data_IF_505904539764
#
_entry.id   IF_505904539764
#
_cell.length_a   1.000
_cell.length_b   1.000
_cell.length_c   1.000
_cell.angle_alpha   90.00
_cell.angle_beta   90.00
_cell.angle_gamma   90.00
#
_symmetry.space_group_name_H-M   'P 1'
#
loop_
_entity.id
_entity.type
_entity.pdbx_description
1 polymer ?
#
# COMPACT_ATOMS: atom_id res chain seq x y z
N UNK A 1 -4.74 14.40 11.65
CA UNK A 1 -3.62 14.79 10.32
C UNK A 1 -3.95 14.68 9.28
N UNK A 2 -3.64 13.36 9.17
CA UNK A 2 -3.98 12.77 8.10
C UNK A 2 -5.37 12.93 7.26
N UNK A 3 -6.40 13.15 7.97
CA UNK A 3 -7.85 13.22 7.28
C UNK A 3 -7.50 15.22 6.77
N UNK A 4 -7.22 15.83 7.53
CA UNK A 4 -7.17 17.11 6.97
C UNK A 4 -5.75 17.55 5.67
N UNK A 5 -5.13 16.65 5.80
CA UNK A 5 -3.97 16.55 4.64
C UNK A 5 -4.36 15.93 3.17
N UNK A 6 -5.46 15.25 3.48
CA UNK A 6 -6.17 14.25 2.57
C UNK A 6 -7.14 15.19 2.04
N UNK A 7 -7.94 16.34 2.78
CA UNK A 7 -8.99 17.28 2.33
C UNK A 7 -8.14 18.42 1.59
N UNK A 8 -6.63 18.53 1.53
CA UNK A 8 -6.12 19.55 0.99
C UNK A 8 -5.69 19.14 -0.92
N UNK A 9 -5.91 17.69 -0.95
CA UNK A 9 -5.38 16.64 -1.97
C UNK A 9 -6.46 16.77 -2.87
N UNK A 10 -6.43 17.10 -4.01
CA UNK A 10 -7.31 16.68 -5.11
C UNK A 10 -7.49 15.85 -5.27
N UNK A 11 -8.53 14.74 -5.68
CA UNK A 11 -8.11 13.25 -5.44
C UNK A 11 -7.74 12.72 -6.75
N UNK A 12 -6.68 11.86 -6.81
CA UNK A 12 -5.94 11.35 -7.54
C UNK A 12 -6.91 10.54 -8.43
N UNK A 13 -6.69 10.59 -9.72
CA UNK A 13 -7.35 9.64 -10.96
C UNK A 13 -7.13 8.17 -10.59
N UNK A 14 -6.00 7.92 -9.63
CA UNK A 14 -6.03 6.36 -9.77
C UNK A 14 -5.43 6.11 -8.10
N UNK A 15 -6.22 5.29 -7.14
CA UNK A 15 -5.10 5.29 -5.85
C UNK A 15 -4.66 3.91 -5.72
N UNK A 16 -3.63 3.77 -5.83
CA UNK A 16 -2.78 2.31 -5.25
C UNK A 16 -2.48 2.40 -3.65
N UNK A 17 -3.19 1.01 -3.47
CA UNK A 17 -3.03 0.42 -2.18
C UNK A 17 -2.39 -0.57 -1.94
N UNK A 18 -1.25 -0.76 -1.33
CA UNK A 18 -0.06 -1.97 -1.43
C UNK A 18 -0.64 -2.22 -0.12
N UNK A 19 -1.74 -3.60 -0.24
CA UNK A 19 -1.68 -4.34 1.18
C UNK A 19 -0.90 -5.72 1.32
N UNK A 20 -0.43 -5.35 2.79
CA UNK A 20 0.52 -6.52 3.07
C UNK A 20 0.33 -7.00 4.59
N UNK A 21 0.29 -8.37 5.08
CA UNK A 21 0.06 -8.39 6.29
C UNK A 21 1.00 -8.05 7.45
N UNK A 22 0.91 -8.15 8.29
CA UNK A 22 1.77 -7.65 9.63
C UNK A 22 3.32 -8.61 9.32
N UNK A 23 3.07 -9.70 9.50
CA UNK A 23 4.63 -10.60 9.21
C UNK A 23 5.52 -10.01 8.06
N UNK A 24 4.95 -10.19 7.28
CA UNK A 24 5.25 -9.53 5.53
C UNK A 24 5.95 -8.29 5.91
N UNK A 25 5.05 -7.03 6.68
CA UNK A 25 5.61 -5.45 6.81
C UNK A 25 7.00 -6.41 7.69
N UNK A 26 7.04 -6.97 8.87
CA UNK A 26 8.19 -6.95 9.70
C UNK A 26 9.26 -7.59 9.17
N UNK A 27 9.22 -8.31 8.13
CA UNK A 27 10.06 -9.21 7.52
C UNK A 27 11.11 -7.76 6.27
N UNK A 28 9.36 -7.66 5.40
CA UNK A 28 10.95 -6.39 4.69
C UNK A 28 11.36 -5.49 5.97
N UNK A 29 10.72 -4.02 6.61
CA UNK A 29 11.19 -3.82 7.90
C UNK A 29 12.55 -4.10 7.87
N UNK A 30 12.79 -5.35 8.88
CA UNK A 30 13.73 -5.80 9.22
C UNK A 30 15.23 -6.06 7.85
N UNK A 31 14.41 -6.42 7.19
CA UNK A 31 15.20 -6.83 5.56
C UNK A 31 16.35 -5.65 4.89
N UNK A 32 15.29 -4.40 5.67
CA UNK A 32 15.85 -2.76 5.19
C UNK A 32 17.49 -2.65 5.86
N UNK A 33 17.43 -2.90 7.08
CA UNK A 33 18.68 -3.09 8.14
C UNK A 33 18.53 -1.73 8.87
N UNK A 34 17.33 -0.73 8.20
CA UNK A 34 17.51 0.59 9.46
C UNK A 34 17.50 0.58 10.34
N UNK A 35 18.17 1.00 11.59
CA UNK A 35 18.61 1.13 12.84
C UNK A 35 17.16 1.83 13.63
N UNK A 36 16.82 2.55 13.20
CA UNK A 36 15.59 3.50 13.49
C UNK A 36 14.30 2.56 13.36
N UNK A 37 13.91 1.80 12.79
CA UNK A 37 12.88 0.92 12.29
C UNK A 37 12.91 -0.08 13.12
N UNK A 38 14.14 -0.76 14.11
CA UNK A 38 14.26 -1.99 15.15
C UNK A 38 13.36 -1.53 16.61
N UNK A 39 12.64 0.01 16.49
CA UNK A 39 12.46 0.29 17.77
C UNK A 39 10.58 0.10 17.67
N UNK A 40 10.38 -0.14 16.43
CA UNK A 40 8.55 0.09 15.98
C UNK A 40 8.33 -1.14 16.73
N UNK A 41 7.43 -0.59 17.69
CA UNK A 41 6.64 -1.68 18.32
C UNK A 41 5.87 -2.40 17.34
N UNK A 42 5.78 -3.85 17.61
CA UNK A 42 4.36 -4.50 16.83
C UNK A 42 3.08 -4.20 16.47
N UNK A 43 2.60 -3.92 18.10
CA UNK A 43 1.19 -3.43 18.56
C UNK A 43 1.04 -1.79 17.28
N UNK A 44 1.98 -0.80 17.39
CA UNK A 44 1.85 0.31 16.94
C UNK A 44 1.39 -0.28 15.20
N UNK A 45 2.75 -0.89 14.28
CA UNK A 45 2.25 -1.23 13.11
C UNK A 45 0.96 -1.86 12.58
N UNK A 46 0.57 -3.12 13.92
CA UNK A 46 -0.83 -3.37 14.14
C UNK A 46 -1.85 -2.29 14.00
N UNK A 47 -1.95 -1.37 14.71
CA UNK A 47 -2.87 0.02 14.48
C UNK A 47 -2.44 0.68 13.41
N UNK A 48 -1.85 0.68 13.11
CA UNK A 48 -1.30 1.68 11.73
C UNK A 48 -2.34 0.82 10.72
N UNK A 49 -1.76 -0.37 10.39
CA UNK A 49 -2.61 -1.25 9.29
C UNK A 49 -4.01 -1.15 9.41
N UNK A 50 -4.38 -1.33 10.83
CA UNK A 50 -5.26 -1.33 10.73
C UNK A 50 -6.57 0.24 10.08
N UNK A 51 -5.95 1.40 10.59
CA UNK A 51 -6.09 2.32 10.25
C UNK A 51 -6.26 2.66 9.15
N UNK A 52 -5.25 2.33 8.28
CA UNK A 52 -5.19 2.63 6.87
C UNK A 52 -6.25 1.15 6.19
N UNK A 53 -6.48 0.16 6.24
CA UNK A 53 -7.90 -0.78 6.17
C UNK A 53 -8.71 -0.29 6.22
N UNK A 54 -8.99 0.45 7.84
CA UNK A 54 -10.19 1.58 7.55
C UNK A 54 -10.28 2.62 6.73
N UNK A 55 -9.55 3.16 6.41
CA UNK A 55 -9.11 4.65 5.69
C UNK A 55 -9.93 4.19 3.85
N UNK A 56 -9.00 2.84 3.64
CA UNK A 56 -8.94 2.08 2.21
C UNK A 56 -10.50 2.11 2.00
N UNK A 57 -11.11 1.02 2.93
CA UNK A 57 -12.64 0.34 2.87
C UNK A 57 -13.79 1.40 2.32
N UNK A 58 -12.80 2.88 3.23
CA UNK A 58 -14.19 4.00 2.92
C UNK A 58 -14.12 5.17 2.06
N UNK A 59 -12.95 4.51 1.24
CA UNK A 59 -12.27 5.54 -0.12
C UNK A 59 -13.26 5.75 -0.80
N UNK A 60 -13.94 6.45 -1.58
CA UNK A 60 -14.89 6.65 -2.46
C UNK A 60 -14.54 7.95 -3.45
N UNK A 61 -13.54 8.56 -3.32
CA UNK A 61 -13.11 9.74 -4.12
C UNK A 61 -12.81 9.57 -5.60
N UNK A 62 -12.00 8.46 -5.89
CA UNK A 62 -11.73 7.93 -7.39
C UNK A 62 -11.29 6.89 -7.36
N UNK A 63 -10.81 5.97 -8.44
CA UNK A 63 -10.56 5.05 -8.64
C UNK A 63 -9.78 4.06 -7.62
N UNK A 64 -9.45 3.26 -7.31
CA UNK A 64 -9.20 2.31 -6.59
C UNK A 64 -8.40 0.78 -6.72
N UNK A 65 -7.19 0.93 -6.67
CA UNK A 65 -6.87 -0.34 -7.24
C UNK A 65 -5.84 -1.12 -5.49
N UNK A 66 -5.96 -2.25 -5.32
CA UNK A 66 -5.93 -2.55 -4.42
C UNK A 66 -4.85 -3.54 -4.52
N UNK A 67 -3.46 -4.02 -4.65
CA UNK A 67 -2.76 -5.12 -4.96
C UNK A 67 -2.00 -5.78 -3.18
N UNK A 68 -2.21 -7.01 -3.35
CA UNK A 68 -2.16 -8.07 -2.43
C UNK A 68 -0.10 -7.55 -2.54
N UNK A 69 0.49 -7.42 -1.76
CA UNK A 69 2.38 -7.61 -1.74
C UNK A 69 2.44 -8.72 -0.77
N UNK A 70 1.78 -9.76 -0.24
CA UNK A 70 2.47 -10.78 0.89
C UNK A 70 2.64 -12.11 -0.39
N UNK A 71 2.25 -11.71 -2.00
CA UNK A 71 3.16 -12.56 -2.53
C UNK A 71 3.93 -12.40 -3.60
N UNK A 72 4.34 -11.20 -3.97
CA UNK A 72 4.89 -10.05 -4.73
C UNK A 72 6.18 -9.80 -4.17
N UNK A 73 7.34 -10.26 -4.67
CA UNK A 73 8.77 -9.69 -4.60
C UNK A 73 8.89 -9.08 -6.17
N UNK A 74 9.14 -7.44 -5.12
CA UNK A 74 9.29 -6.52 -5.99
C UNK A 74 10.76 -6.44 -6.48
N UNK A 75 11.59 -7.06 -6.20
CA UNK A 75 13.21 -7.63 -6.63
C UNK A 75 13.44 -8.45 -7.88
N UNK A 76 12.08 -8.96 -8.13
CA UNK A 76 11.58 -10.06 -9.09
C UNK A 76 11.25 -9.32 -10.30
N UNK A 77 12.00 -8.99 -11.36
CA UNK A 77 10.99 -8.09 -12.51
C UNK A 77 10.04 -9.05 -13.04
N UNK A 78 9.37 -9.73 -13.18
CA UNK A 78 8.14 -10.31 -13.23
C UNK A 78 7.04 -10.09 -12.68
N UNK A 79 7.42 -9.57 -10.90
CA UNK A 79 6.17 -9.25 -10.05
C UNK A 79 6.02 -7.75 -10.31
N UNK A 80 6.95 -6.80 -10.66
CA UNK A 80 6.91 -5.94 -11.46
C UNK A 80 6.23 -5.48 -12.22
N UNK A 81 6.33 -6.42 -13.09
CA UNK A 81 5.30 -6.57 -14.32
C UNK A 81 3.97 -6.41 -14.36
N UNK A 82 3.67 -7.55 -13.44
CA UNK A 82 2.37 -7.64 -13.05
C UNK A 82 1.79 -6.86 -12.68
N UNK A 83 2.50 -5.84 -11.56
CA UNK A 83 1.77 -4.91 -10.83
C UNK A 83 1.62 -3.82 -11.75
N UNK A 84 2.41 -3.36 -13.05
CA UNK A 84 2.58 -2.06 -13.95
C UNK A 84 0.98 -2.51 -14.80
N UNK A 85 1.01 -4.11 -15.07
CA UNK A 85 0.03 -4.47 -16.15
C UNK A 85 -1.47 -4.08 -15.17
N UNK A 86 -1.38 -4.36 -14.47
CA UNK A 86 -2.46 -4.01 -12.96
C UNK A 86 -3.21 -2.53 -13.57
N UNK A 87 -1.70 -1.60 -13.21
CA UNK A 87 -1.82 -0.40 -13.08
C UNK A 87 -2.25 0.69 -14.15
N UNK A 88 -1.24 -0.20 -15.53
CA UNK A 88 -1.86 0.50 -17.00
C UNK A 88 -3.33 0.03 -17.16
N UNK A 89 -3.86 -1.07 -16.87
CA UNK A 89 -5.59 -1.45 -17.25
C UNK A 89 -6.03 -0.79 -16.73
N UNK A 90 -6.21 -0.07 -15.20
CA UNK A 90 -7.06 0.66 -14.52
C UNK A 90 -6.87 2.26 -15.19
N UNK A 91 -5.86 2.26 -15.43
CA UNK A 91 -5.73 3.96 -16.14
C UNK A 91 -6.23 4.32 -17.62
N UNK A 92 -5.82 3.15 -18.55
CA UNK A 92 -6.14 3.66 -19.47
C UNK A 92 -7.50 2.61 -20.34
N UNK A 93 -8.27 1.60 -19.17
CA UNK A 93 -9.50 1.24 -19.47
C UNK A 93 -9.28 0.27 -20.02
N UNK A 94 -8.54 -1.17 -20.58
CA UNK A 94 -9.14 -2.19 -21.50
C UNK A 94 -10.62 -2.41 -21.36
N UNK A 95 -11.48 -2.12 -22.22
CA UNK A 95 -12.41 -2.10 -22.56
C UNK A 95 -13.77 -1.03 -21.78
#
# INVERSE_FOLDING_TARGET
LFELMSSFIKAPDLLIYLRANIPTLVEQIQSRGREYEESIRLDYLKLLNERYENWITKYTLGKLLIIDVDNLNFKKPEDLSIVIEKVDAEINGLF
#
